data_IF_811712654422
#
_entry.id   IF_811712654422
#
_cell.length_a   1.000
_cell.length_b   1.000
_cell.length_c   1.000
_cell.angle_alpha   90.00
_cell.angle_beta   90.00
_cell.angle_gamma   90.00
#
_symmetry.space_group_name_H-M   'P 1'
#
loop_
_entity.id
_entity.type
_entity.pdbx_description
1 polymer ?
#
# COMPACT_ATOMS: atom_id res chain seq x y z
N UNK A 1 -28.37 -7.69 6.78
CA UNK A 1 -27.29 -7.88 7.43
C UNK A 1 -26.59 -8.82 7.85
N UNK A 2 -26.29 -9.72 7.25
CA UNK A 2 -25.49 -10.95 7.88
C UNK A 2 -24.60 -10.73 8.93
N UNK A 3 -24.52 -11.24 10.38
CA UNK A 3 -23.94 -10.92 10.97
C UNK A 3 -21.95 -11.24 11.02
N UNK A 4 -21.18 -10.35 10.51
CA UNK A 4 -19.61 -10.39 10.74
C UNK A 4 -19.37 -10.89 11.78
N UNK A 5 -18.23 -12.20 11.82
CA UNK A 5 -17.80 -12.82 12.96
C UNK A 5 -16.74 -12.03 13.14
N UNK A 6 -16.42 -11.99 14.49
CA UNK A 6 -14.96 -10.99 15.15
C UNK A 6 -14.27 -11.97 15.67
N UNK A 7 -12.74 -11.67 14.83
CA UNK A 7 -11.77 -12.87 15.23
C UNK A 7 -10.41 -12.07 16.01
N UNK A 8 -9.72 -12.39 16.60
CA UNK A 8 -8.22 -12.07 17.07
C UNK A 8 -7.63 -12.50 15.84
N UNK A 9 -6.89 -11.49 14.94
CA UNK A 9 -5.87 -12.13 14.01
C UNK A 9 -4.56 -10.78 14.09
N UNK A 10 -3.33 -11.39 13.62
CA UNK A 10 -2.30 -10.67 13.70
C UNK A 10 -2.76 -10.32 12.09
N UNK A 11 -1.82 -8.82 12.00
CA UNK A 11 -1.68 -8.44 10.76
C UNK A 11 -1.67 -9.43 9.02
N UNK A 12 -0.50 -10.27 9.54
CA UNK A 12 0.02 -11.31 8.64
C UNK A 12 -1.13 -12.83 8.37
N UNK A 13 -1.74 -12.88 9.63
CA UNK A 13 -2.80 -13.80 9.37
C UNK A 13 -3.89 -13.27 9.04
N UNK A 14 -4.30 -11.62 9.33
CA UNK A 14 -5.41 -11.07 8.80
C UNK A 14 -5.59 -11.21 7.02
N UNK A 15 -4.66 -10.48 6.23
CA UNK A 15 -4.12 -10.92 4.89
C UNK A 15 -4.04 -12.68 4.77
N UNK A 16 -3.64 -13.58 5.15
CA UNK A 16 -3.81 -14.90 4.78
C UNK A 16 -5.30 -15.74 5.06
N UNK A 17 -6.08 -14.86 5.52
CA UNK A 17 -7.77 -14.98 6.07
C UNK A 17 -8.05 -14.77 4.58
N UNK A 18 -7.99 -13.05 4.56
CA UNK A 18 -8.74 -13.13 3.22
C UNK A 18 -8.21 -13.50 2.13
N UNK A 19 -6.82 -13.85 1.94
CA UNK A 19 -6.29 -14.69 0.66
C UNK A 19 -7.49 -16.14 0.13
N UNK A 20 -7.47 -16.99 1.82
CA UNK A 20 -8.22 -18.01 1.67
C UNK A 20 -9.88 -17.54 1.26
N UNK A 21 -10.70 -16.72 1.61
CA UNK A 21 -11.87 -16.40 0.79
C UNK A 21 -12.07 -16.21 -0.26
N UNK A 22 -10.97 -15.26 -0.91
CA UNK A 22 -10.73 -14.70 -2.12
C UNK A 22 -10.60 -15.99 -2.77
N UNK A 23 -10.86 -17.27 -2.70
CA UNK A 23 -10.39 -18.65 -3.17
C UNK A 23 -9.34 -18.29 -4.60
N UNK A 24 -8.43 -18.19 -4.08
CA UNK A 24 -6.92 -18.07 -5.19
C UNK A 24 -6.60 -19.44 -5.74
N UNK A 25 -6.24 -19.66 -7.15
CA UNK A 25 -5.92 -21.10 -7.41
C UNK A 25 -4.75 -20.84 -7.23
N UNK A 26 -3.57 -20.10 -7.26
CA UNK A 26 -2.38 -20.09 -7.69
C UNK A 26 -1.36 -19.48 -6.13
N UNK A 27 -0.36 -20.15 -5.40
CA UNK A 27 -0.04 -19.48 -4.25
C UNK A 27 1.76 -19.73 -4.62
N UNK A 28 2.15 -18.81 -5.31
CA UNK A 28 3.96 -19.13 -5.40
C UNK A 28 4.49 -18.09 -4.08
N UNK A 29 5.39 -19.27 -3.34
CA UNK A 29 6.22 -18.16 -2.14
C UNK A 29 7.30 -18.44 -1.79
N UNK A 30 7.78 -17.62 -1.28
CA UNK A 30 9.82 -17.74 -0.56
C UNK A 30 9.30 -16.95 0.77
N UNK A 31 10.04 -17.68 1.93
CA UNK A 31 9.63 -17.13 3.05
C UNK A 31 11.04 -15.89 3.29
N UNK A 32 10.20 -14.90 3.93
CA UNK A 32 11.19 -13.79 4.19
C UNK A 32 10.90 -12.57 5.58
N UNK A 33 11.07 -12.62 6.73
CA UNK A 33 10.76 -11.89 7.81
C UNK A 33 10.34 -10.59 7.48
N UNK A 34 9.89 -10.25 8.29
CA UNK A 34 8.68 -10.74 8.53
C UNK A 34 7.50 -11.28 8.38
N UNK A 35 7.38 -11.36 6.84
CA UNK A 35 5.91 -11.95 5.96
C UNK A 35 6.22 -13.26 5.86
N UNK A 36 7.39 -13.75 6.46
CA UNK A 36 6.50 -15.72 6.91
C UNK A 36 5.62 -16.16 7.53
N UNK A 37 4.44 -15.76 8.36
CA UNK A 37 3.40 -15.78 8.86
C UNK A 37 2.29 -15.84 7.64
N UNK A 38 2.16 -15.04 6.79
CA UNK A 38 1.36 -15.15 5.73
C UNK A 38 1.65 -16.38 5.09
N UNK A 39 2.74 -16.96 4.52
CA UNK A 39 3.04 -18.36 3.85
C UNK A 39 2.74 -19.36 4.46
N UNK A 40 3.13 -19.43 5.52
CA UNK A 40 3.02 -20.02 6.64
C UNK A 40 1.50 -20.79 6.77
N UNK A 41 0.77 -19.73 6.72
CA UNK A 41 -0.77 -20.07 7.38
C UNK A 41 -1.30 -20.48 5.92
N UNK A 42 -0.43 -19.50 4.77
CA UNK A 42 -1.47 -20.05 3.25
C UNK A 42 -0.95 -21.59 3.51
N UNK A 43 0.00 -22.14 3.40
CA UNK A 43 0.58 -22.91 3.44
C UNK A 43 -0.42 -24.06 4.19
N UNK A 44 -1.05 -23.76 5.39
CA UNK A 44 -1.77 -24.70 6.26
C UNK A 44 -2.74 -24.77 5.81
N UNK A 45 -3.67 -23.76 5.17
CA UNK A 45 -5.25 -23.70 4.86
C UNK A 45 -5.11 -24.50 3.76
N UNK A 46 -4.10 -24.94 3.30
CA UNK A 46 -4.08 -25.62 1.81
C UNK A 46 -3.83 -27.02 2.10
N UNK A 47 -2.39 -27.41 3.30
CA UNK A 47 -2.44 -29.04 3.54
C UNK A 47 -3.51 -29.32 3.92
N UNK A 48 -4.13 -28.33 5.39
CA UNK A 48 -5.55 -29.11 5.95
C UNK A 48 -6.62 -28.80 5.01
N UNK A 49 -6.91 -28.96 3.59
CA UNK A 49 -8.25 -28.66 2.83
C UNK A 49 -9.21 -27.48 2.63
N UNK A 50 -8.55 -26.29 3.90
CA UNK A 50 -9.44 -25.42 3.88
C UNK A 50 -9.53 -24.30 2.66
N UNK A 51 -8.18 -24.44 1.88
CA UNK A 51 -8.24 -23.77 0.67
C UNK A 51 -7.69 -24.56 -0.46
N UNK A 52 -8.52 -24.51 -1.78
CA UNK A 52 -8.12 -25.19 -2.57
C UNK A 52 -7.38 -24.54 -3.96
N UNK A 53 -5.80 -24.53 -3.39
CA UNK A 53 -5.10 -24.03 -3.56
C UNK A 53 -4.00 -24.37 -4.44
N UNK A 54 -3.06 -24.34 -5.50
CA UNK A 54 -1.64 -24.76 -5.50
C UNK A 54 -0.62 -24.17 -5.04
N UNK A 55 0.15 -24.66 -3.88
CA UNK A 55 0.93 -24.16 -3.32
C UNK A 55 2.56 -24.42 -3.85
N UNK A 56 2.97 -23.03 -4.59
CA UNK A 56 4.63 -23.72 -5.13
C UNK A 56 5.46 -23.20 -3.98
N UNK A 57 6.25 -23.80 -3.52
CA UNK A 57 7.78 -23.61 -2.52
C UNK A 57 8.69 -23.26 -4.39
N UNK A 58 8.97 -22.23 -4.21
CA UNK A 58 9.85 -21.60 -4.99
C UNK A 58 11.60 -21.70 -4.63
N UNK A 59 12.79 -21.20 -5.26
CA UNK A 59 13.74 -21.13 -4.64
C UNK A 59 14.41 -19.96 -4.40
N UNK A 60 13.40 -18.64 -4.49
CA UNK A 60 14.12 -16.99 -5.06
C UNK A 60 12.60 -16.52 -4.85
N UNK A 61 12.76 -14.93 -4.79
CA UNK A 61 11.39 -14.27 -4.14
C UNK A 61 11.45 -14.12 -6.37
N UNK A 62 12.72 -13.87 -6.74
CA UNK A 62 12.75 -13.64 -8.42
C UNK A 62 11.52 -14.43 -8.97
N UNK A 63 12.06 -15.81 -8.81
CA UNK A 63 10.91 -17.06 -9.19
C UNK A 63 9.44 -16.84 -8.49
N UNK A 64 8.95 -16.55 -7.51
CA UNK A 64 7.87 -15.89 -6.98
C UNK A 64 6.97 -15.55 -7.61
N UNK A 65 7.51 -14.27 -7.76
CA UNK A 65 7.03 -13.46 -8.78
C UNK A 65 6.88 -14.16 -10.16
N UNK A 66 8.04 -14.93 -10.68
CA UNK A 66 7.98 -15.35 -12.22
C UNK A 66 6.52 -16.63 -12.06
N UNK A 67 6.51 -17.41 -11.10
CA UNK A 67 5.37 -18.57 -10.90
C UNK A 67 4.08 -18.03 -10.92
N UNK A 68 4.28 -16.85 -10.14
CA UNK A 68 2.73 -15.93 -10.07
C UNK A 68 2.07 -15.76 -11.48
N UNK A 69 2.77 -15.06 -12.19
CA UNK A 69 2.62 -14.33 -13.49
C UNK A 69 2.58 -15.65 -14.61
N UNK A 70 3.23 -16.84 -14.52
CA UNK A 70 2.60 -17.86 -15.28
C UNK A 70 1.51 -18.06 -15.19
N UNK A 71 1.10 -18.16 -13.68
CA UNK A 71 0.00 -18.55 -13.26
C UNK A 71 -1.18 -18.08 -13.65
N UNK A 72 -0.63 -16.92 -13.37
CA UNK A 72 -2.15 -15.72 -14.02
C UNK A 72 -2.74 -15.68 -15.39
N UNK A 73 -1.27 -15.67 -16.44
CA UNK A 73 -1.20 -16.07 -17.92
C UNK A 73 -2.32 -17.02 -18.02
N UNK A 74 -2.23 -18.23 -17.65
CA UNK A 74 -2.64 -19.57 -17.28
C UNK A 74 -3.98 -19.23 -17.11
N UNK A 75 -4.45 -17.91 -16.32
CA UNK A 75 -5.77 -17.30 -16.46
C UNK A 75 -6.42 -17.80 -14.46
N UNK A 76 -5.44 -18.23 -14.23
CA UNK A 76 -5.98 -18.48 -12.44
C UNK A 76 -5.96 -16.86 -11.74
N UNK A 77 -6.57 -16.91 -10.84
CA UNK A 77 -6.40 -15.82 -9.29
C UNK A 77 -5.28 -16.23 -8.90
N UNK A 78 -3.82 -15.40 -8.37
CA UNK A 78 -2.99 -15.74 -7.89
C UNK A 78 -2.70 -14.35 -6.96
N UNK A 79 -1.70 -15.25 -5.82
CA UNK A 79 -0.86 -14.41 -5.06
C UNK A 79 0.12 -15.09 -4.27
N UNK A 80 1.37 -13.72 -4.11
CA UNK A 80 2.32 -13.95 -2.98
C UNK A 80 2.77 -12.91 -2.09
N UNK A 81 3.90 -13.37 -1.40
CA UNK A 81 3.60 -12.71 -0.65
C UNK A 81 4.93 -12.06 -0.36
N UNK A 82 6.17 -10.88 -0.10
CA UNK A 82 7.38 -10.62 0.34
C UNK A 82 7.15 -9.28 1.28
N UNK A 83 8.94 -9.28 1.61
CA UNK A 83 9.12 -8.49 2.35
C UNK A 83 10.54 -7.52 1.97
N UNK A 84 11.17 -6.20 1.99
CA UNK A 84 12.25 -6.12 1.95
C UNK A 84 13.30 -6.49 0.69
N UNK A 85 13.97 -7.05 1.18
CA UNK A 85 15.63 -7.79 0.18
C UNK A 85 14.65 -8.27 -1.10
N UNK A 86 13.97 -9.32 -0.57
CA UNK A 86 12.84 -9.98 -1.19
C UNK A 86 11.95 -9.34 -2.62
N UNK A 87 11.36 -8.53 -2.31
CA UNK A 87 10.98 -7.26 -3.07
C UNK A 87 11.79 -7.17 -3.83
N UNK A 88 13.00 -6.45 -3.66
CA UNK A 88 14.19 -5.91 -4.27
C UNK A 88 14.43 -7.13 -5.95
N UNK A 89 14.34 -8.51 -5.05
CA UNK A 89 14.83 -9.73 -6.11
C UNK A 89 13.83 -9.88 -7.28
N UNK A 90 12.62 -9.52 -6.69
CA UNK A 90 11.40 -9.07 -7.46
C UNK A 90 11.44 -8.17 -8.11
N UNK A 91 12.27 -6.73 -8.03
CA UNK A 91 11.97 -5.81 -8.68
C UNK A 91 12.23 -5.73 -10.46
N UNK A 92 12.58 -6.37 -11.21
CA UNK A 92 12.31 -6.56 -12.71
C UNK A 92 10.91 -7.16 -13.06
N UNK A 93 10.62 -8.19 -12.49
CA UNK A 93 9.74 -9.07 -12.40
C UNK A 93 8.37 -8.08 -12.40
N UNK A 94 8.45 -7.21 -10.96
CA UNK A 94 7.48 -6.23 -11.05
C UNK A 94 6.90 -5.87 -12.33
N UNK A 95 7.95 -4.87 -12.91
CA UNK A 95 7.80 -4.32 -14.17
C UNK A 95 6.99 -5.22 -15.63
N UNK A 96 7.54 -6.90 -15.44
CA UNK A 96 6.88 -7.71 -16.21
C UNK A 96 5.43 -7.78 -15.74
N UNK A 97 5.08 -7.97 -14.86
CA UNK A 97 3.55 -8.43 -14.01
C UNK A 97 2.69 -7.04 -15.05
N UNK A 98 3.19 -6.10 -14.79
CA UNK A 98 2.14 -5.08 -14.73
C UNK A 98 2.29 -4.23 -16.18
N UNK A 99 3.41 -4.68 -17.13
CA UNK A 99 3.37 -4.56 -18.31
C UNK A 99 2.88 -5.49 -19.24
N UNK A 100 2.52 -6.92 -18.66
CA UNK A 100 1.94 -8.13 -19.32
C UNK A 100 0.49 -8.23 -19.06
N UNK A 101 -0.21 -6.44 -18.32
CA UNK A 101 -1.66 -6.24 -17.13
C UNK A 101 -2.17 -7.71 -16.67
N UNK A 102 -0.84 -8.42 -15.91
CA UNK A 102 -1.08 -9.45 -15.00
C UNK A 102 -2.32 -8.98 -13.55
N UNK A 103 -3.15 -9.41 -13.47
CA UNK A 103 -3.91 -8.96 -12.35
C UNK A 103 -3.45 -9.92 -10.79
N UNK A 104 -2.48 -9.57 -10.30
CA UNK A 104 -1.58 -10.27 -9.12
C UNK A 104 -1.93 -9.35 -7.75
N UNK A 105 -2.38 -10.56 -7.02
CA UNK A 105 -2.57 -9.37 -5.84
C UNK A 105 -1.21 -9.52 -5.04
N UNK A 106 0.04 -8.82 -4.50
CA UNK A 106 0.76 -8.65 -3.71
C UNK A 106 0.96 -8.37 -2.24
N UNK A 107 1.08 -8.84 -1.25
CA UNK A 107 1.09 -8.38 0.08
C UNK A 107 2.32 -8.31 0.52
N UNK A 108 3.17 -7.06 0.98
CA UNK A 108 4.11 -6.61 1.27
C UNK A 108 3.92 -6.17 2.73
N UNK A 109 4.93 -6.97 3.65
CA UNK A 109 5.17 -6.75 4.82
C UNK A 109 6.73 -5.58 5.19
N UNK A 110 6.17 -4.73 4.87
CA UNK A 110 7.12 -3.68 4.75
C UNK A 110 8.73 -3.75 5.38
N UNK A 111 10.02 -3.66 5.59
CA UNK A 111 11.02 -3.69 5.96
C UNK A 111 11.90 -3.15 5.27
N UNK A 112 13.07 -2.69 6.12
CA UNK A 112 14.30 -1.86 5.71
C UNK A 112 15.04 -2.82 4.86
N UNK A 113 15.43 -2.30 3.76
CA UNK A 113 16.21 -2.77 2.53
C UNK A 113 17.95 -2.80 3.85
N UNK A 114 18.94 -3.72 3.22
CA UNK A 114 19.91 -3.27 3.49
C UNK A 114 21.05 -2.70 2.78
N UNK A 115 22.28 -2.18 3.66
CA UNK A 115 22.73 -2.59 4.53
C UNK A 115 22.83 -1.56 5.40
N UNK A 116 22.84 -2.01 7.18
CA UNK A 116 22.76 -2.81 7.62
C UNK A 116 21.79 -3.74 7.72
N UNK A 117 21.78 -5.04 7.98
CA UNK A 117 20.73 -5.93 7.75
C UNK A 117 19.38 -5.44 9.07
N UNK A 118 18.53 -5.42 8.58
CA UNK A 118 17.30 -4.76 9.62
C UNK A 118 16.13 -5.41 9.32
N UNK A 119 15.53 -5.99 10.36
CA UNK A 119 14.24 -7.30 9.89
C UNK A 119 12.97 -6.32 10.63
N UNK A 120 13.04 -5.36 10.75
CA UNK A 120 11.57 -3.90 11.30
C UNK A 120 11.84 -3.32 10.14
N UNK A 121 10.29 -2.31 10.25
CA UNK A 121 9.83 -2.13 9.64
C UNK A 121 10.20 -0.30 8.82
N UNK A 122 10.73 -0.38 7.50
CA UNK A 122 10.55 1.16 7.10
C UNK A 122 9.77 0.72 5.85
N UNK A 123 9.69 1.56 5.13
CA UNK A 123 9.20 1.80 3.45
C UNK A 123 10.22 1.76 2.56
N UNK A 124 11.04 1.74 2.74
CA UNK A 124 12.55 1.50 1.47
C UNK A 124 12.16 0.38 0.61
N UNK A 125 11.50 -0.57 1.01
CA UNK A 125 11.69 -1.67 0.24
C UNK A 125 10.53 -1.35 -0.89
N UNK A 126 9.04 -0.70 -0.76
CA UNK A 126 7.97 -0.64 -1.80
C UNK A 126 8.48 1.00 -2.27
N UNK A 127 8.75 1.71 -1.49
CA UNK A 127 9.43 2.93 -2.30
C UNK A 127 10.62 2.89 -3.55
N UNK A 128 11.43 1.90 -3.16
CA UNK A 128 12.19 1.19 -3.99
C UNK A 128 11.08 0.67 -5.46
N UNK A 129 10.47 0.25 -4.97
CA UNK A 129 9.62 -0.13 -6.70
C UNK A 129 8.23 0.67 -6.67
N UNK A 130 8.10 1.88 -6.40
CA UNK A 130 7.02 2.59 -6.57
C UNK A 130 6.74 3.06 -7.82
N UNK A 131 7.66 2.90 -8.90
CA UNK A 131 7.38 3.34 -10.24
C UNK A 131 6.84 2.09 -10.90
N UNK A 132 7.23 0.71 -10.59
CA UNK A 132 7.00 -0.55 -11.48
C UNK A 132 5.25 -0.78 -11.97
N UNK A 133 4.56 -0.06 -12.09
CA UNK A 133 2.86 0.63 -12.80
C UNK A 133 2.45 -0.57 -11.80
N UNK A 134 2.44 -0.60 -10.54
CA UNK A 134 1.55 -1.17 -9.32
C UNK A 134 0.68 -0.17 -8.74
N UNK A 135 -0.89 -0.57 -8.77
CA UNK A 135 -1.64 0.08 -7.69
C UNK A 135 -0.94 -0.60 -6.47
N UNK A 136 -0.84 0.64 -5.19
CA UNK A 136 -0.22 0.49 -4.34
C UNK A 136 -0.95 1.04 -3.07
N UNK A 137 -1.59 0.17 -2.17
CA UNK A 137 -2.52 0.22 -1.34
C UNK A 137 -1.52 0.34 0.12
N UNK A 138 -2.06 0.72 1.09
CA UNK A 138 -1.86 0.92 2.61
C UNK A 138 -2.07 0.65 3.73
N UNK A 139 -2.50 -0.06 4.75
CA UNK A 139 -3.01 -0.52 5.38
C UNK A 139 -2.54 0.12 7.20
N UNK A 140 -3.54 0.84 8.05
CA UNK A 140 -3.06 0.90 8.65
C UNK A 140 -3.32 0.17 9.95
N UNK A 141 -4.09 -0.64 9.98
CA UNK A 141 -4.58 -1.94 11.21
C UNK A 141 -4.50 -2.80 10.66
N UNK A 142 -5.06 -4.36 11.37
CA UNK A 142 -5.48 -5.54 10.71
C UNK A 142 -6.58 -5.69 9.97
N UNK A 143 -7.60 -4.77 10.31
CA UNK A 143 -9.12 -4.74 9.79
C UNK A 143 -8.62 -3.83 8.88
N UNK A 144 -7.94 -3.20 8.39
CA UNK A 144 -7.69 -2.84 6.60
C UNK A 144 -6.62 -3.71 6.17
N UNK A 145 -5.88 -4.26 6.70
CA UNK A 145 -5.12 -5.12 5.66
C UNK A 145 -5.86 -6.47 5.39
N UNK A 146 -6.85 -6.94 6.32
CA UNK A 146 -7.98 -7.73 5.43
C UNK A 146 -8.56 -6.76 4.79
N UNK A 147 -9.32 -6.37 4.99
CA UNK A 147 -10.41 -5.77 3.52
C UNK A 147 -9.49 -5.25 2.61
N UNK A 148 -8.52 -4.61 2.49
CA UNK A 148 -8.01 -3.68 2.08
C UNK A 148 -7.30 -5.17 0.62
N UNK A 149 -6.87 -6.53 1.14
CA UNK A 149 -6.67 -7.91 0.55
C UNK A 149 -7.85 -8.15 -0.43
N UNK A 150 -9.04 -8.00 0.30
CA UNK A 150 -10.07 -8.45 -0.59
C UNK A 150 -10.25 -6.98 -1.37
N UNK A 151 -10.49 -6.38 -1.24
CA UNK A 151 -10.65 -5.05 -2.20
C UNK A 151 -9.08 -5.24 -3.21
N UNK A 152 -8.36 -5.71 -3.08
CA UNK A 152 -7.21 -5.90 -3.65
C UNK A 152 -7.39 -6.50 -4.95
N UNK A 153 -8.06 -7.66 -4.52
CA UNK A 153 -8.66 -8.57 -5.79
C UNK A 153 -9.37 -8.04 -6.77
N UNK A 154 -10.72 -7.21 -5.77
CA UNK A 154 -11.61 -7.07 -7.05
C UNK A 154 -11.22 -5.69 -8.12
N UNK A 155 -9.94 -4.84 -7.38
CA UNK A 155 -9.72 -4.15 -8.32
C UNK A 155 -8.58 -4.10 -9.76
N UNK A 156 -7.86 -5.33 -9.03
CA UNK A 156 -6.77 -5.77 -9.78
C UNK A 156 -7.54 -6.95 -11.53
N UNK A 157 -8.60 -7.17 -10.77
CA UNK A 157 -9.65 -8.15 -11.96
C UNK A 157 -10.64 -7.09 -12.84
N UNK A 158 -10.30 -5.95 -12.37
CA UNK A 158 -11.28 -4.90 -13.34
C UNK A 158 -11.07 -5.14 -14.43
N UNK A 159 -12.04 -5.25 -15.70
CA UNK A 159 -11.78 -5.61 -17.32
C UNK A 159 -11.29 -4.32 -17.40
N UNK A 160 -11.10 -2.98 -17.21
CA UNK A 160 -10.78 -1.68 -17.34
C UNK A 160 -8.99 -1.15 -17.11
N UNK A 161 -9.03 -2.19 -15.40
CA UNK A 161 -8.16 -2.45 -14.76
C UNK A 161 -6.59 -3.34 -14.93
N UNK A 162 -7.24 -4.20 -15.09
CA UNK A 162 -5.98 -5.49 -15.29
C UNK A 162 -4.45 -5.01 -14.97
N UNK A 163 -4.26 -4.67 -13.35
CA UNK A 163 -2.91 -4.31 -13.35
C UNK A 163 -2.91 -5.23 -12.18
N UNK A 164 -1.56 -5.34 -11.46
CA UNK A 164 -1.50 -6.04 -10.34
C UNK A 164 -1.67 -4.78 -9.00
N UNK A 165 -1.78 -5.22 -7.74
CA UNK A 165 -2.01 -4.90 -7.06
C UNK A 165 -1.29 -4.90 -5.46
N UNK A 166 -0.23 -4.08 -4.72
CA UNK A 166 0.01 -4.50 -3.93
C UNK A 166 -0.69 -3.97 -2.62
N UNK A 167 -0.73 -4.76 -1.58
CA UNK A 167 -1.03 -4.69 0.12
C UNK A 167 0.18 -4.21 0.72
N UNK A 168 0.32 -3.24 1.51
CA UNK A 168 1.42 -2.92 2.48
C UNK A 168 1.10 -2.69 3.67
N UNK A 169 1.82 -3.54 3.84
CA UNK A 169 1.45 -3.90 6.03
C UNK A 169 2.34 -3.35 6.69
N UNK A 170 3.04 -2.61 7.40
CA UNK A 170 4.13 -1.79 8.10
C UNK A 170 4.35 -3.30 9.12
N UNK A 171 6.18 -3.84 8.70
CA UNK A 171 6.59 -5.04 9.19
C UNK A 171 6.68 -4.96 10.68
N UNK A 172 5.89 -6.45 11.61
CA UNK A 172 6.07 -6.20 13.10
C UNK A 172 5.20 -5.19 13.56
N UNK A 173 5.00 -4.05 13.33
CA UNK A 173 4.44 -3.22 13.91
C UNK A 173 2.74 -3.48 13.95
N UNK A 174 2.48 -3.78 12.30
CA UNK A 174 1.12 -3.88 11.76
C UNK A 174 1.06 -5.98 11.46
N UNK A 175 2.20 -6.20 11.18
CA UNK A 175 1.93 -7.22 10.54
C UNK A 175 2.23 -8.22 11.63
N UNK A 176 2.58 -8.42 12.96
CA UNK A 176 2.66 -8.83 14.10
C UNK A 176 1.58 -8.80 15.40
N UNK A 177 0.94 -7.93 15.23
CA UNK A 177 0.08 -7.27 15.92
C UNK A 177 -1.22 -7.73 15.75
N UNK A 178 -1.64 -8.60 17.41
CA UNK A 178 -2.66 -9.25 17.62
C UNK A 178 -4.26 -8.05 17.48
N UNK A 179 -5.28 -8.21 16.82
CA UNK A 179 -6.26 -6.62 17.18
C UNK A 179 -7.63 -7.89 16.80
N UNK A 180 -8.47 -6.75 16.89
CA UNK A 180 -9.77 -7.60 16.60
C UNK A 180 -9.96 -6.76 15.14
N UNK A 181 -10.34 -8.32 14.15
CA UNK A 181 -10.74 -8.02 12.88
C UNK A 181 -12.43 -8.65 12.96
N UNK A 182 -12.95 -8.26 12.07
CA UNK A 182 -14.39 -8.28 11.68
C UNK A 182 -14.41 -9.09 10.36
N UNK A 183 -14.56 -10.32 10.27
CA UNK A 183 -14.43 -10.85 9.07
C UNK A 183 -15.65 -11.15 8.41
N UNK A 184 -15.71 -11.05 7.02
CA UNK A 184 -16.60 -10.97 6.22
C UNK A 184 -17.10 -12.40 5.98
N UNK A 185 -18.65 -12.81 5.87
CA UNK A 185 -18.65 -14.49 5.91
C UNK A 185 -18.36 -14.71 4.25
N UNK A 186 -17.92 -15.69 4.14
CA UNK A 186 -17.29 -16.54 3.27
C UNK A 186 -17.88 -16.19 1.81
N UNK A 187 -19.00 -16.65 1.87
CA UNK A 187 -19.81 -16.61 1.13
C UNK A 187 -20.48 -15.17 0.69
N UNK A 188 -20.10 -14.82 1.10
CA UNK A 188 -20.74 -12.87 0.90
C UNK A 188 -19.23 -12.71 0.37
N UNK A 189 -17.96 -13.11 0.46
CA UNK A 189 -16.52 -13.01 -0.12
C UNK A 189 -16.87 -13.38 -1.80
N UNK A 190 -16.98 -14.56 -1.76
CA UNK A 190 -17.49 -15.43 -2.76
C UNK A 190 -18.58 -14.79 -3.90
N UNK A 191 -19.58 -14.17 -3.60
CA UNK A 191 -20.28 -13.33 -3.97
C UNK A 191 -19.48 -12.20 -4.84
N UNK A 192 -18.79 -11.65 -3.80
CA UNK A 192 -17.98 -10.14 -4.51
C UNK A 192 -17.46 -10.84 -5.30
N UNK A 193 -16.35 -11.31 -5.33
CA UNK A 193 -15.44 -11.91 -5.95
C UNK A 193 -15.54 -13.31 -6.75
N UNK A 194 -16.73 -13.90 -7.59
CA UNK A 194 -16.93 -15.18 -8.48
C UNK A 194 -15.52 -15.41 -9.30
N UNK A 195 -15.64 -16.80 -9.11
CA UNK A 195 -14.53 -17.56 -9.93
C UNK A 195 -13.65 -16.68 -11.47
N UNK A 196 -12.68 -16.33 -11.13
CA UNK A 196 -11.94 -15.58 -12.10
C UNK A 196 -12.04 -15.60 -13.79
N UNK A 197 -12.79 -15.13 -14.67
CA UNK A 197 -12.76 -15.62 -16.31
C UNK A 197 -12.06 -14.32 -17.04
N UNK A 198 -10.90 -15.08 -16.46
CA UNK A 198 -9.69 -14.57 -17.41
C UNK A 198 -9.93 -14.15 -19.35
N UNK A 199 -9.92 -13.24 -19.73
CA UNK A 199 -10.24 -13.04 -20.73
C UNK A 199 -8.86 -12.71 -21.67
N UNK A 200 -8.09 -12.56 -21.21
CA UNK A 200 -6.40 -12.88 -21.54
C UNK A 200 -5.93 -14.03 -21.39
N UNK A 201 -5.53 -15.17 -21.78
CA UNK A 201 -5.00 -16.04 -21.37
C UNK A 201 -4.17 -16.99 -22.63
N UNK A 202 -3.13 -18.05 -22.11
CA UNK A 202 -2.57 -19.11 -22.54
C UNK A 202 -3.53 -20.16 -23.08
N UNK A 203 -3.95 -20.07 -23.80
CA UNK A 203 -4.97 -21.03 -24.57
C UNK A 203 -4.62 -21.74 -25.70
N UNK A 204 -4.23 -23.03 -25.97
CA UNK A 204 -3.93 -24.19 -27.17
C UNK A 204 -5.10 -23.52 -27.55
N UNK A 205 -6.64 -23.57 -27.71
CA UNK A 205 -7.66 -23.36 -28.75
C UNK A 205 -7.47 -22.15 -29.22
N UNK A 206 -7.24 -21.46 -28.42
CA UNK A 206 -7.54 -20.00 -28.79
C UNK A 206 -5.90 -18.81 -28.34
N UNK A 207 -4.88 -19.32 -28.95
CA UNK A 207 -3.68 -18.71 -29.06
C UNK A 207 -3.35 -17.37 -28.81
N UNK A 208 -2.91 -16.56 -27.74
CA UNK A 208 -2.29 -15.35 -27.55
C UNK A 208 -0.90 -15.21 -27.34
N UNK A 209 -0.30 -14.26 -27.92
CA UNK A 209 1.08 -14.19 -27.08
C UNK A 209 1.46 -13.13 -26.40
N UNK A 210 2.05 -13.57 -24.95
CA UNK A 210 2.57 -12.28 -24.00
C UNK A 210 3.98 -11.83 -24.24
N UNK A 211 4.32 -10.76 -23.82
CA UNK A 211 5.60 -10.69 -23.80
C UNK A 211 6.56 -10.29 -24.87
N UNK A 212 5.91 -10.22 -25.70
CA UNK A 212 6.03 -10.30 -27.14
C UNK A 212 7.90 -9.50 -27.29
N UNK A 213 8.88 -9.42 -28.31
CA UNK A 213 9.69 -8.46 -28.53
C UNK A 213 9.37 -6.98 -29.33
N UNK A 214 9.66 -5.69 -28.75
CA UNK A 214 8.83 -4.79 -29.06
C UNK A 214 9.92 -3.51 -29.35
N UNK A 215 9.76 -2.91 -30.65
CA UNK A 215 10.94 -1.56 -30.90
C UNK A 215 10.36 -0.21 -30.31
N UNK A 216 11.14 0.58 -30.66
CA UNK A 216 11.00 1.48 -29.90
C UNK A 216 9.30 2.31 -31.10
N UNK A 217 8.91 1.55 -32.12
CA UNK A 217 7.77 2.15 -33.24
C UNK A 217 6.57 1.80 -32.30
N UNK A 218 6.88 0.69 -31.10
CA UNK A 218 5.63 0.62 -30.78
C UNK A 218 5.41 0.12 -29.29
N UNK A 219 6.70 0.21 -28.38
CA UNK A 219 7.05 0.10 -27.05
C UNK A 219 6.26 1.63 -26.48
N UNK A 220 6.64 2.13 -27.01
CA UNK A 220 5.79 3.30 -26.24
C UNK A 220 4.29 3.86 -26.11
N UNK A 221 3.88 3.17 -26.80
CA UNK A 221 2.06 2.93 -27.52
C UNK A 221 1.60 2.13 -25.89
N UNK A 222 2.40 1.12 -25.98
CA UNK A 222 2.63 -0.31 -25.00
C UNK A 222 2.40 0.37 -23.92
N UNK A 223 3.46 1.42 -23.40
CA UNK A 223 3.56 2.32 -22.36
C UNK A 223 2.80 3.28 -21.90
N UNK A 224 2.15 3.58 -22.83
CA UNK A 224 0.33 4.87 -22.70
C UNK A 224 -0.70 4.09 -22.80
N UNK A 225 -0.88 3.19 -23.22
CA UNK A 225 -1.84 1.70 -22.64
C UNK A 225 -1.58 1.64 -21.24
N UNK A 226 -0.74 1.21 -20.83
CA UNK A 226 -0.40 1.11 -19.00
C UNK A 226 -0.82 1.95 -18.43
N UNK A 227 0.06 3.27 -18.90
CA UNK A 227 -0.49 4.61 -17.85
C UNK A 227 -2.30 4.74 -18.10
N UNK A 228 -2.74 4.75 -19.49
CA UNK A 228 -4.35 4.72 -19.38
C UNK A 228 -5.16 4.03 -18.55
N UNK A 229 -4.78 2.40 -18.30
CA UNK A 229 -5.27 1.74 -17.16
C UNK A 229 -5.27 2.26 -15.91
N UNK A 230 -3.86 2.30 -15.86
CA UNK A 230 -3.23 3.14 -14.23
C UNK A 230 -4.57 3.90 -13.92
N UNK A 231 -4.66 4.82 -15.03
CA UNK A 231 -6.13 6.38 -14.93
C UNK A 231 -7.47 6.32 -14.65
N UNK A 232 -7.91 4.62 -15.08
CA UNK A 232 -8.73 3.78 -14.88
C UNK A 232 -9.49 3.95 -13.16
N UNK A 233 -8.09 3.42 -12.69
CA UNK A 233 -8.38 2.96 -11.17
C UNK A 233 -8.26 4.10 -10.56
N UNK A 234 -7.89 5.43 -10.86
CA UNK A 234 -9.00 6.70 -10.46
C UNK A 234 -10.33 7.30 -10.27
N UNK A 235 -10.46 6.11 -11.22
CA UNK A 235 -12.38 6.47 -12.23
C UNK A 235 -12.95 5.48 -11.36
N UNK A 236 -12.61 4.28 -11.36
CA UNK A 236 -13.04 2.90 -10.70
C UNK A 236 -13.41 2.78 -9.60
N UNK A 237 -12.15 3.13 -8.74
CA UNK A 237 -12.01 3.11 -7.10
C UNK A 237 -12.81 3.26 -6.01
N UNK A 238 -13.54 4.69 -6.55
CA UNK A 238 -14.81 4.84 -5.68
C UNK A 238 -15.85 3.99 -5.45
N UNK A 239 -16.52 3.23 -7.10
CA UNK A 239 -17.53 2.88 -7.42
C UNK A 239 -17.26 1.26 -6.48
N UNK A 240 -15.73 1.05 -6.52
CA UNK A 240 -15.40 -0.43 -5.66
C UNK A 240 -15.90 -0.15 -4.00
N UNK A 241 -15.14 0.91 -3.37
CA UNK A 241 -15.33 1.47 -2.24
C UNK A 241 -16.88 1.27 -2.09
N UNK A 242 -17.63 1.81 -2.87
CA UNK A 242 -19.32 2.17 -2.32
C UNK A 242 -19.84 0.52 -2.46
N UNK A 243 -19.49 -0.24 -3.18
CA UNK A 243 -19.99 -1.73 -3.01
C UNK A 243 -19.13 -2.23 -1.69
N UNK A 244 -18.18 -2.05 -1.33
CA UNK A 244 -17.49 -2.69 -0.79
C UNK A 244 -18.03 -2.34 0.90
N UNK A 245 -18.74 -0.89 0.79
CA UNK A 245 -18.69 -0.70 2.10
C UNK A 245 -20.74 -1.23 1.82
N UNK A 246 -20.94 -1.68 0.85
CA UNK A 246 -22.50 -2.38 0.71
C UNK A 246 -22.37 -3.84 1.67
N UNK A 247 -21.09 -4.50 1.35
CA UNK A 247 -20.24 -5.58 1.66
C UNK A 247 -20.35 -5.72 2.97
N UNK A 248 -19.84 -5.03 3.30
CA UNK A 248 -18.97 -4.82 4.58
C UNK A 248 -19.60 -3.99 6.02
N UNK A 249 -20.22 -3.24 5.67
CA UNK A 249 -20.63 -2.15 6.47
C UNK A 249 -19.56 -0.60 6.64
N UNK A 250 -18.35 -0.71 6.03
CA UNK A 250 -17.21 -0.03 6.46
C UNK A 250 -16.77 0.69 5.39
N UNK A 251 -16.68 1.81 5.38
CA UNK A 251 -16.27 2.93 4.19
C UNK A 251 -14.71 3.06 4.04
N UNK A 252 -14.24 3.09 2.83
CA UNK A 252 -12.82 3.02 2.22
C UNK A 252 -12.95 4.41 1.49
N UNK A 253 -11.73 4.82 1.53
CA UNK A 253 -11.75 6.45 0.28
C UNK A 253 -9.81 6.23 0.07
N UNK A 254 -9.51 6.77 -1.22
CA UNK A 254 -8.27 7.15 -1.40
C UNK A 254 -7.30 7.61 -0.17
N UNK A 255 -8.23 8.23 0.66
CA UNK A 255 -7.69 9.49 1.93
C UNK A 255 -7.86 9.29 2.72
N UNK A 256 -7.25 8.76 3.97
CA UNK A 256 -8.56 9.01 5.17
C UNK A 256 -8.05 10.32 5.97
N UNK A 257 -9.23 11.00 6.41
CA UNK A 257 -8.68 12.35 6.96
C UNK A 257 -9.22 12.48 8.52
N UNK A 258 -8.65 12.96 9.47
CA UNK A 258 -9.43 12.99 11.09
C UNK A 258 -8.92 14.27 11.43
N UNK A 259 -9.82 15.29 11.79
CA UNK A 259 -10.19 16.38 12.02
C UNK A 259 -9.93 17.36 11.06
N UNK A 260 -10.33 16.90 10.01
CA UNK A 260 -9.50 18.09 8.59
C UNK A 260 -10.16 19.22 8.17
N UNK A 261 -11.31 19.85 8.78
CA UNK A 261 -12.55 20.49 8.60
C UNK A 261 -12.74 22.01 8.87
N UNK A 262 -11.20 22.12 10.06
CA UNK A 262 -11.21 23.57 10.80
C UNK A 262 -9.42 23.36 10.53
N UNK A 263 -8.73 22.26 10.28
CA UNK A 263 -7.26 22.06 10.32
C UNK A 263 -6.50 22.86 9.53
N UNK A 264 -5.44 23.90 10.17
CA UNK A 264 -4.83 24.60 10.00
C UNK A 264 -3.39 23.99 9.64
N UNK A 265 -3.10 23.09 10.38
CA UNK A 265 -1.93 22.11 10.28
C UNK A 265 -2.31 20.77 9.99
N UNK A 266 -1.44 20.44 9.17
CA UNK A 266 -1.87 18.55 8.89
C UNK A 266 -0.44 18.21 8.40
N UNK A 267 -0.75 16.79 9.74
CA UNK A 267 0.21 15.95 9.54
C UNK A 267 -0.23 14.71 8.44
N UNK A 268 1.20 14.24 7.13
CA UNK A 268 0.62 13.40 6.47
C UNK A 268 1.84 11.88 6.25
N UNK A 269 0.88 11.32 6.60
CA UNK A 269 1.71 9.70 7.00
C UNK A 269 0.93 8.80 6.32
N UNK A 270 2.00 7.75 5.82
CA UNK A 270 1.66 6.26 5.37
C UNK A 270 1.60 4.99 6.31
N UNK A 271 0.43 4.24 6.58
CA UNK A 271 0.54 2.87 6.62
C UNK A 271 -0.01 3.16 8.22
N UNK A 272 0.89 2.67 9.24
CA UNK A 272 0.28 2.53 10.85
C UNK A 272 0.64 3.56 11.67
N UNK A 273 1.30 4.37 11.47
CA UNK A 273 1.93 5.22 11.74
C UNK A 273 0.44 6.47 12.03
N UNK A 274 -0.60 6.55 11.18
CA UNK A 274 -1.53 7.20 11.10
C UNK A 274 -2.38 7.04 12.50
N UNK A 275 -2.47 6.05 13.30
CA UNK A 275 -3.15 5.94 14.29
C UNK A 275 -2.23 6.38 15.08
N UNK A 276 -1.54 6.73 15.49
CA UNK A 276 -0.25 7.37 16.52
C UNK A 276 -0.55 8.97 15.98
N UNK A 277 -0.53 9.50 15.41
CA UNK A 277 -0.50 10.75 14.28
C UNK A 277 -2.05 11.46 14.75
N UNK A 278 -3.38 10.61 14.83
CA UNK A 278 -4.01 11.12 15.34
C UNK A 278 -4.39 11.71 16.63
N UNK A 279 -3.60 10.61 17.68
CA UNK A 279 -3.12 10.80 18.69
C UNK A 279 -2.31 12.01 19.52
N UNK A 280 -1.80 12.19 18.21
CA UNK A 280 -0.59 13.40 18.24
C UNK A 280 -1.50 14.45 17.87
N UNK A 281 -2.46 14.47 16.92
CA UNK A 281 -3.25 15.57 16.43
C UNK A 281 -4.30 16.06 17.68
N UNK A 282 -4.60 14.96 18.47
CA UNK A 282 -5.60 15.25 19.62
C UNK A 282 -4.99 16.16 20.33
N UNK A 283 -4.28 15.69 20.58
CA UNK A 283 -2.80 16.50 21.80
C UNK A 283 -2.81 17.77 21.47
N UNK A 284 -2.21 17.90 19.95
CA UNK A 284 -1.90 19.80 19.81
C UNK A 284 -3.33 20.33 19.77
N UNK A 285 -4.65 19.56 19.78
CA UNK A 285 -5.66 20.49 19.49
C UNK A 285 -6.26 20.43 21.35
N UNK A 286 -5.71 20.07 21.87
CA UNK A 286 -5.97 20.42 23.47
C UNK A 286 -5.16 21.95 23.65
N UNK A 287 -4.11 21.88 23.11
CA UNK A 287 -3.42 23.07 23.39
C UNK A 287 -3.89 24.64 22.05
N UNK A 288 -4.13 24.15 21.46
CA UNK A 288 -5.08 24.83 21.24
C UNK A 288 -4.43 25.07 19.31
N UNK A 289 -4.05 24.32 19.11
CA UNK A 289 -3.29 24.31 17.67
C UNK A 289 -4.01 23.52 16.90
N UNK A 290 -5.17 23.99 16.05
CA UNK A 290 -5.47 23.29 14.70
C UNK A 290 -5.29 22.25 13.85
N UNK A 291 -4.54 21.39 14.52
CA UNK A 291 -3.96 20.09 14.34
C UNK A 291 -5.30 19.38 12.75
N UNK A 292 -4.69 18.63 12.07
CA UNK A 292 -5.48 17.61 11.13
C UNK A 292 -4.65 16.02 10.79
N UNK A 293 -4.86 15.50 10.54
CA UNK A 293 -3.99 14.21 9.89
C UNK A 293 -4.62 13.76 8.21
N UNK A 294 -3.76 13.71 7.73
CA UNK A 294 -4.39 13.09 6.25
C UNK A 294 -3.71 12.23 6.23
N UNK A 295 -4.03 10.45 6.14
CA UNK A 295 -3.11 9.45 5.69
C UNK A 295 -3.70 8.97 4.22
N UNK A 296 -3.01 7.80 3.30
CA UNK A 296 -3.46 7.55 2.37
C UNK A 296 -3.46 6.12 2.29
N UNK A 297 -4.76 5.39 1.86
CA UNK A 297 -5.07 3.80 1.84
C UNK A 297 -4.05 3.95 0.08
N UNK A 298 -4.58 4.63 -0.81
CA UNK A 298 -4.10 4.51 -2.26
C UNK A 298 -2.92 5.79 -2.30
N UNK A 299 -1.87 5.09 -2.17
CA UNK A 299 -0.66 5.68 -2.86
C UNK A 299 -0.06 5.63 -4.27
N UNK A 300 -0.66 4.65 -5.01
CA UNK A 300 -0.30 4.75 -6.43
C UNK A 300 -1.44 3.77 -7.15
N UNK A 301 -2.44 4.63 -7.99
CA UNK A 301 -2.09 5.74 -8.83
C UNK A 301 -2.16 6.86 -7.42
N UNK A 302 -1.12 7.88 -7.58
CA UNK A 302 -1.26 8.88 -6.94
C UNK A 302 -2.94 9.80 -6.75
N UNK A 303 -3.70 10.18 -5.50
CA UNK A 303 -4.69 10.93 -5.83
C UNK A 303 -4.65 12.44 -6.10
N UNK A 304 -4.08 13.08 -7.13
CA UNK A 304 -3.48 14.36 -6.74
C UNK A 304 -4.59 15.92 -6.78
N UNK A 305 -5.60 15.20 -7.55
CA UNK A 305 -6.92 15.74 -7.30
C UNK A 305 -7.67 16.49 -5.37
N UNK A 306 -7.53 15.34 -4.72
CA UNK A 306 -8.09 15.01 -3.79
C UNK A 306 -6.85 15.32 -2.81
N UNK A 307 -5.61 15.02 -2.88
CA UNK A 307 -4.46 15.64 -2.10
C UNK A 307 -4.71 17.62 -2.16
N UNK A 308 -4.87 17.62 -3.45
CA UNK A 308 -4.97 19.67 -3.62
C UNK A 308 -6.45 20.00 -2.81
N UNK A 309 -7.35 19.20 -3.00
CA UNK A 309 -8.51 19.58 -2.66
C UNK A 309 -8.46 19.48 -0.69
N UNK A 310 -7.64 18.75 0.16
CA UNK A 310 -7.62 19.02 1.13
C UNK A 310 -6.64 19.75 2.30
N UNK A 311 -5.37 19.67 0.96
CA UNK A 311 -4.29 20.38 1.62
C UNK A 311 -4.32 22.09 1.29
N UNK A 312 -4.98 22.16 0.21
CA UNK A 312 -4.94 23.65 -0.51
C UNK A 312 -5.45 24.74 0.98
N UNK A 313 -4.95 25.39 1.29
CA UNK A 313 -4.97 26.79 1.98
C UNK A 313 -5.43 26.34 3.53
N UNK A 314 -4.37 25.28 3.75
CA UNK A 314 -4.01 24.92 4.94
C UNK A 314 -2.81 26.02 5.14
N UNK A 315 -1.99 25.76 6.45
CA UNK A 315 -0.89 26.70 6.57
C UNK A 315 0.31 26.08 6.75
N UNK A 316 0.45 24.59 7.40
CA UNK A 316 1.37 23.94 7.14
C UNK A 316 0.77 22.66 6.87
N UNK A 317 2.07 21.89 5.93
CA UNK A 317 1.53 20.42 6.06
C UNK A 317 3.13 19.56 6.13
N UNK A 318 3.09 18.98 7.46
CA UNK A 318 4.24 18.11 7.68
C UNK A 318 4.02 16.74 7.21
N UNK A 319 4.92 16.20 6.48
CA UNK A 319 5.08 15.40 5.81
C UNK A 319 6.26 14.34 6.41
N UNK A 320 5.39 13.28 6.94
CA UNK A 320 6.28 12.50 7.45
C UNK A 320 6.79 10.86 6.95
N UNK A 321 7.85 10.21 6.70
CA UNK A 321 8.39 9.59 6.00
C UNK A 321 8.97 8.47 6.45
N UNK A 322 8.55 7.04 6.71
CA UNK A 322 9.30 6.21 7.07
C UNK A 322 10.39 5.59 5.90
N UNK A 323 10.47 6.42 5.25
CA UNK A 323 11.53 6.06 4.01
C UNK A 323 12.50 6.76 4.23
N UNK A 324 13.86 6.54 3.55
CA UNK A 324 15.06 8.13 2.81
C UNK A 324 15.10 7.60 1.43
N UNK A 325 15.22 8.84 0.80
CA UNK A 325 15.48 8.87 -0.64
C UNK A 325 16.87 9.55 -0.56
N UNK A 326 18.22 8.86 -0.48
CA UNK A 326 19.19 8.98 -0.38
C UNK A 326 19.54 10.61 -1.62
N UNK A 327 20.16 11.71 -1.08
CA UNK A 327 20.54 12.74 -2.09
C UNK A 327 19.03 13.58 -2.62
N UNK A 328 18.21 13.07 -2.33
CA UNK A 328 16.51 13.48 -2.56
C UNK A 328 16.39 15.17 -1.94
N UNK A 329 15.43 15.41 -2.48
CA UNK A 329 15.15 17.12 -1.18
C UNK A 329 14.30 16.39 -0.07
N UNK A 330 13.79 15.15 -0.45
CA UNK A 330 12.92 14.81 0.77
C UNK A 330 12.66 13.33 0.60
N UNK A 331 11.62 12.87 1.64
CA UNK A 331 11.13 11.15 1.57
C UNK A 331 10.27 11.08 0.60
N UNK A 332 9.72 10.24 0.00
CA UNK A 332 9.10 9.49 -1.12
C UNK A 332 7.97 10.17 -0.98
N UNK A 333 7.11 10.04 -0.39
CA UNK A 333 5.55 10.77 0.12
C UNK A 333 5.68 12.41 -0.07
N UNK A 334 6.51 12.81 0.85
CA UNK A 334 6.96 14.24 0.47
C UNK A 334 6.96 14.67 -0.83
N UNK A 335 8.27 14.27 -1.34
CA UNK A 335 8.21 14.72 -3.11
C UNK A 335 6.65 14.63 -3.94
N UNK A 336 6.08 13.18 -3.67
CA UNK A 336 4.23 13.64 -4.47
C UNK A 336 3.68 14.38 -4.06
N UNK A 337 3.80 14.85 -2.44
CA UNK A 337 3.01 15.87 -2.01
C UNK A 337 3.35 17.20 -2.43
N UNK A 338 4.86 17.59 -2.54
CA UNK A 338 5.19 18.48 -2.56
C UNK A 338 5.07 19.01 -4.87
N UNK A 339 4.93 17.99 -5.14
CA UNK A 339 4.80 18.06 -6.41
C UNK A 339 3.29 18.45 -6.68
N UNK A 340 2.22 17.47 -5.92
CA UNK A 340 1.04 17.54 -6.05
C UNK A 340 0.37 19.04 -5.85
N UNK A 341 1.23 19.57 -4.66
CA UNK A 341 0.24 21.09 -4.16
C UNK A 341 1.47 22.39 -4.99
N UNK A 342 2.51 21.92 -6.03
CA UNK A 342 3.10 22.96 -6.67
C UNK A 342 2.42 23.79 -7.36
N UNK A 343 0.55 23.75 -8.25
CA UNK A 343 0.65 24.51 -9.22
C UNK A 343 -0.84 24.42 -8.29
N UNK A 344 -0.38 24.69 -6.70
CA UNK A 344 -1.80 25.28 -6.28
C UNK A 344 -1.43 27.16 -5.55
N UNK A 345 -2.91 27.86 -5.56
CA UNK A 345 -2.27 28.94 -5.15
C UNK A 345 -1.88 29.41 -4.20
N UNK A 346 -2.62 28.45 -3.32
CA UNK A 346 -2.51 28.88 -2.27
C UNK A 346 -1.69 27.45 -0.95
N UNK A 347 -0.31 27.81 -1.44
CA UNK A 347 0.51 26.56 -0.95
C UNK A 347 0.91 26.93 0.20
N UNK A 348 0.76 25.44 1.49
CA UNK A 348 0.95 25.86 2.23
C UNK A 348 2.61 25.79 2.69
N UNK A 349 3.25 25.82 3.86
CA UNK A 349 4.43 25.31 3.93
C UNK A 349 4.70 23.74 4.23
N UNK A 350 5.46 23.53 3.28
CA UNK A 350 5.61 21.79 3.27
C UNK A 350 6.87 21.17 3.78
N UNK A 351 6.95 20.65 5.05
CA UNK A 351 8.11 20.11 5.81
C UNK A 351 8.02 18.44 5.54
N UNK A 352 9.08 18.35 5.15
CA UNK A 352 9.63 17.04 5.20
C UNK A 352 10.45 16.60 6.54
N UNK A 353 9.98 15.14 7.16
CA UNK A 353 10.50 14.56 8.09
C UNK A 353 11.00 12.92 8.09
N UNK A 354 11.97 12.39 7.94
CA UNK A 354 12.07 11.11 8.03
C UNK A 354 12.10 10.82 9.50
N UNK A 355 11.52 9.53 9.58
CA UNK A 355 11.14 9.09 10.68
C UNK A 355 11.00 7.53 10.77
N UNK A 356 11.35 6.65 12.02
CA UNK A 356 10.78 5.44 12.26
C UNK A 356 11.86 4.32 11.14
N UNK A 357 12.70 4.88 11.04
CA UNK A 357 13.23 3.90 9.88
C UNK A 357 13.88 2.61 10.69
N UNK A 358 13.60 1.02 10.03
CA UNK A 358 14.20 0.11 10.53
C UNK A 358 13.74 0.01 11.96
N UNK A 359 12.30 -0.03 12.20
CA UNK A 359 11.27 -0.33 13.25
C UNK A 359 11.59 0.70 14.58
N UNK A 360 12.61 1.88 14.37
CA UNK A 360 12.79 2.80 15.27
C UNK A 360 11.10 3.10 15.58
N UNK A 361 10.91 3.44 17.59
CA UNK A 361 9.69 3.66 17.81
C UNK A 361 9.20 5.76 17.18
N UNK A 362 8.55 5.57 17.21
CA UNK A 362 7.51 7.21 16.73
C UNK A 362 6.58 7.54 17.50
N UNK A 363 6.77 8.25 18.90
CA UNK A 363 6.46 8.91 20.24
C UNK A 363 5.43 9.83 19.39
N UNK A 364 4.09 9.71 20.05
CA UNK A 364 3.48 11.19 20.05
C UNK A 364 3.79 12.48 19.97
N UNK A 365 5.12 12.35 21.26
CA UNK A 365 5.81 13.57 21.46
C UNK A 365 6.14 14.24 20.59
N UNK A 366 7.14 13.18 19.11
CA UNK A 366 7.86 13.45 18.58
C UNK A 366 7.10 14.02 17.14
N UNK A 367 5.97 13.34 17.10
CA UNK A 367 4.90 13.62 16.08
C UNK A 367 5.08 15.38 15.92
N UNK A 368 4.19 15.65 17.49
CA UNK A 368 4.17 16.92 17.76
C UNK A 368 5.30 18.26 17.79
N UNK A 369 6.39 17.51 18.08
CA UNK A 369 7.64 18.40 17.92
C UNK A 369 8.32 18.46 16.48
N UNK A 370 7.66 17.70 15.87
CA UNK A 370 7.78 18.45 14.00
C UNK A 370 6.39 19.01 13.42
N UNK A 371 5.57 18.99 14.32
CA UNK A 371 4.80 19.81 13.46
C UNK A 371 4.90 21.10 14.35
N UNK A 372 5.49 21.45 15.58
CA UNK A 372 5.89 22.66 16.18
C UNK A 372 6.99 23.35 15.44
N UNK A 373 8.17 22.04 14.93
CA UNK A 373 8.99 22.83 14.06
C UNK A 373 8.54 23.17 12.81
N UNK A 374 7.79 22.66 12.19
CA UNK A 374 6.99 22.93 10.87
C UNK A 374 6.21 24.27 11.34
N UNK A 375 5.39 24.61 12.00
CA UNK A 375 4.86 26.39 12.57
C UNK A 375 5.70 27.01 12.65
N UNK A 376 6.75 26.77 13.57
CA UNK A 376 7.38 27.89 13.72
C UNK A 376 8.60 28.22 12.39
N UNK A 377 9.12 27.53 11.43
CA UNK A 377 9.73 27.31 10.28
C UNK A 377 8.26 28.98 9.30
N UNK A 378 7.39 28.68 9.29
CA UNK A 378 5.88 28.86 8.54
C UNK A 378 6.32 30.96 9.24
N UNK A 379 6.61 30.54 10.64
CA UNK A 379 6.32 31.93 11.23
C UNK A 379 7.36 32.61 10.67
N UNK A 380 8.69 32.17 10.52
CA UNK A 380 9.93 32.84 9.98
C UNK A 380 9.81 33.02 8.38
N UNK A 381 8.46 32.66 8.26
CA UNK A 381 8.55 32.81 6.59
C UNK A 381 9.34 31.78 5.54
N UNK A 382 9.93 30.96 5.70
CA UNK A 382 10.11 29.83 5.57
C UNK A 382 8.70 29.25 3.92
N UNK A 383 9.41 28.90 3.18
CA UNK A 383 8.24 28.01 2.56
C UNK A 383 8.62 26.45 2.59
N UNK A 384 9.29 26.09 3.36
CA UNK A 384 9.55 24.40 2.61
C UNK A 384 10.66 24.20 3.53
N UNK A 385 10.43 22.57 4.56
CA UNK A 385 11.96 22.09 5.49
C UNK A 385 12.30 20.75 4.35
N UNK A 386 13.58 20.90 4.42
CA UNK A 386 14.02 20.00 3.26
C UNK A 386 14.56 18.52 4.09
N UNK A 387 14.19 17.79 4.02
CA UNK A 387 14.94 16.39 4.69
C UNK A 387 15.38 16.66 5.93
N UNK A 388 14.32 16.78 7.10
CA UNK A 388 14.15 16.49 8.74
C UNK A 388 14.46 15.61 9.12
N UNK A 389 14.76 15.27 10.45
CA UNK A 389 14.80 13.88 11.07
C UNK A 389 14.28 13.87 12.14
N UNK A 390 13.36 13.33 12.34
CA UNK A 390 12.92 13.23 14.40
C UNK A 390 12.70 11.28 14.94
N UNK A 391 13.82 11.85 15.77
CA UNK A 391 13.84 10.72 16.62
C UNK A 391 15.45 10.13 16.51
N UNK A 392 16.41 10.70 15.84
CA UNK A 392 18.05 10.58 15.86
C UNK A 392 18.28 10.42 17.12
N UNK A 393 19.29 9.82 17.11
CA UNK A 393 20.31 9.97 18.86
C UNK A 393 21.38 10.61 18.57
N UNK A 394 21.56 11.84 18.88
CA UNK A 394 23.11 12.36 18.70
C UNK A 394 23.29 13.07 17.45
N UNK A 395 22.51 13.53 16.74
CA UNK A 395 22.08 14.43 15.37
C UNK A 395 21.57 15.83 16.03
N UNK A 396 22.18 17.04 16.30
CA UNK A 396 21.50 18.25 16.21
C UNK A 396 20.85 18.23 14.50
#
# INVERSE_FOLDING_TARGET
MTTAKVIGLRGDDAVAYAVKQCNVDCIAAYPITPQTIIVETLSKFVSNGEMNAKYINVESEHSAMSATIGACLAGGRVFTATASQGLALMHEVLYAASGLRCPIVLAVANRALSAPINIHCDHSDVMGSRDSGWVILFAENCQEAYDLTILAFKLAEDEDILLPVMVNLDGFILSHSLERVEVIPDEEVKRWLPPRQAKYKVDPKNPITFGVFSLFDSYFEIKRGQEEAMRMVLKKIPEIYDKFYELSGRQYSNLVKYKMDDAEHVIVVLGSTAGTARHAADRLREGGIKAGVLSLHLFRPFPTKEVQKSLSNTKTVTVMDRAISFGAQGGPLFEDIATALYDTPNRPLIASYIYGLGGRDITSRQIREAVRKSIQAQEEGKKIIRMGFIGVKGGE
#
